data_IF_594124381900
#
_entry.id   IF_594124381900
#
_cell.length_a   1.000
_cell.length_b   1.000
_cell.length_c   1.000
_cell.angle_alpha   90.00
_cell.angle_beta   90.00
_cell.angle_gamma   90.00
#
_symmetry.space_group_name_H-M   'P 1'
#
loop_
_entity.id
_entity.type
_entity.pdbx_description
1 polymer ?
#
# COMPACT_ATOMS: atom_id res chain seq x y z
N UNK A 1 -7.93 -10.61 -18.56
CA UNK A 1 -8.42 -11.31 -18.14
C UNK A 1 -8.61 -12.02 -16.77
N UNK A 2 -7.90 -12.98 -17.10
CA UNK A 2 -7.65 -14.47 -15.91
C UNK A 2 -7.35 -13.79 -14.94
N UNK A 3 -6.64 -12.58 -14.55
CA UNK A 3 -6.14 -11.95 -13.64
C UNK A 3 -7.52 -11.07 -12.51
N UNK A 4 -8.59 -10.29 -13.62
CA UNK A 4 -9.37 -9.92 -13.19
C UNK A 4 -10.12 -10.92 -12.56
N UNK A 5 -10.30 -12.25 -13.02
CA UNK A 5 -11.45 -13.07 -12.89
C UNK A 5 -11.23 -13.30 -11.11
N UNK A 6 -9.69 -13.61 -10.80
CA UNK A 6 -9.20 -14.27 -9.94
C UNK A 6 -9.31 -12.99 -8.57
N UNK A 7 -9.24 -12.55 -8.81
CA UNK A 7 -9.53 -11.18 -8.10
C UNK A 7 -10.64 -10.73 -7.56
N UNK A 8 -11.82 -10.99 -8.90
CA UNK A 8 -12.88 -11.17 -8.09
C UNK A 8 -13.43 -11.92 -7.55
N UNK A 9 -12.98 -13.22 -7.42
CA UNK A 9 -13.42 -14.69 -7.21
C UNK A 9 -12.81 -14.64 -5.68
N UNK A 10 -11.16 -13.60 -5.42
CA UNK A 10 -10.50 -14.64 -4.46
C UNK A 10 -10.75 -12.66 -3.24
N UNK A 11 -11.15 -11.84 -3.25
CA UNK A 11 -10.91 -10.65 -3.11
C UNK A 11 -12.59 -10.03 -2.92
N UNK A 12 -13.38 -10.77 -2.06
CA UNK A 12 -14.92 -10.28 -1.25
C UNK A 12 -14.50 -10.28 0.39
N UNK A 13 -14.39 -9.14 0.35
CA UNK A 13 -13.72 -8.17 1.59
C UNK A 13 -15.26 -7.98 2.21
N UNK A 14 -15.50 -7.94 3.32
CA UNK A 14 -16.54 -7.04 4.48
C UNK A 14 -16.15 -5.53 4.22
N UNK A 15 -16.84 -4.70 4.69
CA UNK A 15 -16.70 -3.41 4.70
C UNK A 15 -15.77 -3.03 5.49
N UNK A 16 -15.67 -3.46 6.57
CA UNK A 16 -14.37 -3.49 7.79
C UNK A 16 -13.21 -3.34 7.84
N UNK A 17 -12.69 -4.73 7.02
CA UNK A 17 -11.52 -5.27 6.16
C UNK A 17 -11.20 -4.17 5.38
N UNK A 18 -12.26 -3.84 4.08
CA UNK A 18 -11.58 -3.28 3.23
C UNK A 18 -11.00 -1.73 3.64
N UNK A 19 -11.88 -1.07 4.87
CA UNK A 19 -11.47 0.05 5.54
C UNK A 19 -10.09 -0.17 6.41
N UNK A 20 -10.01 -1.34 7.17
CA UNK A 20 -9.00 -1.45 7.55
C UNK A 20 -7.50 -1.80 6.86
N UNK A 21 -7.48 -1.96 5.75
CA UNK A 21 -6.74 -2.48 4.76
C UNK A 21 -6.47 -1.19 4.08
N UNK A 22 -7.29 -0.07 3.79
CA UNK A 22 -6.42 1.26 3.58
C UNK A 22 -6.12 1.72 4.10
N UNK A 23 -6.52 2.02 6.15
CA UNK A 23 -5.93 2.38 7.19
C UNK A 23 -4.75 2.38 7.10
N UNK A 24 -4.29 0.79 7.28
CA UNK A 24 -3.03 0.23 7.19
C UNK A 24 -2.24 0.09 5.73
N UNK A 25 -2.52 0.05 4.97
CA UNK A 25 -1.73 -0.04 3.65
C UNK A 25 -1.26 1.26 2.65
N UNK A 26 -2.19 2.66 2.66
CA UNK A 26 -1.97 3.17 2.07
C UNK A 26 -2.14 4.93 3.21
N UNK A 27 -3.03 4.80 4.14
CA UNK A 27 -2.66 5.89 5.24
C UNK A 27 -1.61 5.78 6.35
N UNK A 28 -0.98 4.40 6.61
CA UNK A 28 -0.06 3.92 7.28
C UNK A 28 1.10 4.50 6.77
N UNK A 29 1.30 3.76 5.55
CA UNK A 29 2.18 3.63 4.85
C UNK A 29 2.82 5.54 4.65
N UNK A 30 1.51 6.41 4.08
CA UNK A 30 1.50 7.61 3.91
C UNK A 30 2.49 8.11 5.30
N UNK A 31 1.69 7.85 6.27
CA UNK A 31 2.29 8.82 7.65
C UNK A 31 3.27 8.09 8.35
N UNK A 32 4.01 7.18 7.72
CA UNK A 32 5.16 6.73 7.88
C UNK A 32 6.26 7.29 7.15
N UNK A 33 6.08 7.27 6.23
CA UNK A 33 6.56 8.48 5.02
C UNK A 33 7.08 9.42 5.56
N UNK A 34 5.84 10.77 5.57
CA UNK A 34 5.72 11.63 6.40
C UNK A 34 6.68 11.81 7.41
N UNK A 35 6.78 11.14 8.33
CA UNK A 35 7.44 11.39 9.55
C UNK A 35 8.88 10.99 9.32
N UNK A 36 8.93 9.81 8.23
CA UNK A 36 10.07 9.79 8.13
C UNK A 36 11.39 10.42 6.92
N UNK A 37 10.35 11.63 6.28
CA UNK A 37 10.48 12.10 5.25
C UNK A 37 12.04 13.49 5.46
N UNK A 38 11.63 13.88 6.63
CA UNK A 38 12.92 15.03 6.90
C UNK A 38 13.91 14.51 6.93
N UNK A 39 14.57 12.99 8.08
CA UNK A 39 15.63 12.09 7.57
C UNK A 39 16.00 11.55 6.42
N UNK A 40 14.61 11.15 6.00
CA UNK A 40 15.20 10.62 3.99
C UNK A 40 15.87 11.27 3.25
N UNK A 41 15.00 12.99 2.73
CA UNK A 41 15.72 14.20 2.74
C UNK A 41 17.02 14.33 2.45
N UNK A 42 17.24 14.69 4.43
CA UNK A 42 19.00 14.40 4.80
C UNK A 42 20.38 13.63 4.51
N UNK A 43 19.88 12.31 4.19
CA UNK A 43 20.46 11.75 3.80
C UNK A 43 21.29 11.58 2.55
N UNK A 44 22.24 10.94 2.52
CA UNK A 44 23.09 11.37 1.24
C UNK A 44 22.63 10.14 0.13
N UNK A 45 22.00 9.21 0.35
CA UNK A 45 21.44 8.09 -0.22
C UNK A 45 20.36 7.46 0.79
N UNK A 46 19.43 8.74 1.11
CA UNK A 46 18.07 7.79 1.48
C UNK A 46 17.33 7.30 0.48
N UNK A 47 16.57 6.37 0.73
CA UNK A 47 15.73 5.54 -0.27
C UNK A 47 14.36 4.96 0.63
N UNK A 48 13.22 5.47 0.22
CA UNK A 48 11.95 4.72 0.39
C UNK A 48 11.32 3.33 -0.55
N UNK A 49 11.10 2.34 0.72
CA UNK A 49 10.77 1.19 -0.81
C UNK A 49 9.52 0.66 0.03
N UNK A 50 8.24 1.09 -1.30
CA UNK A 50 6.78 0.74 -0.70
C UNK A 50 6.99 -0.90 -1.42
N UNK A 51 6.54 -1.58 -0.39
CA UNK A 51 6.34 -2.78 -0.97
C UNK A 51 4.78 -2.93 -1.80
N UNK A 52 4.62 -3.35 -2.89
CA UNK A 52 2.89 -2.93 -3.27
C UNK A 52 2.68 -4.76 -3.93
N UNK A 53 1.55 -4.84 -4.54
CA UNK A 53 0.80 -6.43 -5.35
C UNK A 53 1.25 -6.10 -6.43
N UNK A 54 1.43 -7.24 -7.39
CA UNK A 54 0.85 -7.56 -8.89
C UNK A 54 -0.51 -6.92 -9.05
N UNK A 55 -1.46 -6.62 -8.31
CA UNK A 55 -2.64 -6.51 -8.09
C UNK A 55 -2.93 -5.14 -8.19
N UNK A 56 -1.86 -4.12 -7.38
CA UNK A 56 -2.28 -3.06 -7.24
C UNK A 56 -2.18 -2.31 -8.97
N UNK A 57 -2.01 -2.75 -10.17
CA UNK A 57 -1.72 -2.64 -11.19
C UNK A 57 -2.56 -2.45 -12.08
N UNK A 58 -3.77 -3.36 -12.02
CA UNK A 58 -4.67 -3.75 -12.37
C UNK A 58 -5.92 -2.33 -12.19
#
# INVERSE_FOLDING_TARGET
>A
MERLQWLVQHSTESYEEARECLKINYFGTKYVTEALLPILISSSDGRLINVSSNYGLL
#
